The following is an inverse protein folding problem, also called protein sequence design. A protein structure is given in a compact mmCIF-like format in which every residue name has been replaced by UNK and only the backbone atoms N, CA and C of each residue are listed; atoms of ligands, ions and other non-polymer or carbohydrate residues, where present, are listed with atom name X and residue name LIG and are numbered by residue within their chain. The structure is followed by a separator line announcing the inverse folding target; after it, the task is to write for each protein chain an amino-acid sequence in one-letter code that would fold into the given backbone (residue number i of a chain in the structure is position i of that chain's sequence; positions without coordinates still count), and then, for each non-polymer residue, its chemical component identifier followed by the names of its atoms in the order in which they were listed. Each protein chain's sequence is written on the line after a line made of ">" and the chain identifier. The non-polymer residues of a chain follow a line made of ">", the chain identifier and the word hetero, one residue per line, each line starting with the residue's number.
data_IF_181589963163
#
_entry.id   IF_181589963163
#
_cell.length_a   1.000
_cell.length_b   1.000
_cell.length_c   1.000
_cell.angle_alpha   90.00
_cell.angle_beta   90.00
_cell.angle_gamma   90.00
#
_symmetry.space_group_name_H-M   'P 1'
#
loop_
_entity.id
_entity.type
_entity.pdbx_description
1 polymer ?
#
# COMPACT_ATOMS: atom_id res chain seq x y z
N UNK A 1 22.48 -71.16 -43.96
CA UNK A 1 21.16 -71.55 -44.38
C UNK A 1 21.21 -72.10 -42.56
N UNK A 2 20.63 -71.71 -41.70
CA UNK A 2 19.42 -70.47 -41.57
C UNK A 2 18.24 -71.53 -40.54
N UNK A 3 18.25 -70.85 -39.35
CA UNK A 3 17.31 -71.29 -38.40
C UNK A 3 17.21 -72.84 -37.67
N UNK A 4 16.09 -73.49 -36.90
CA UNK A 4 16.20 -72.74 -35.58
C UNK A 4 16.36 -73.06 -34.13
N UNK A 5 15.92 -73.27 -33.46
CA UNK A 5 15.15 -72.32 -32.02
C UNK A 5 15.01 -72.24 -30.40
N UNK A 6 15.33 -71.33 -29.61
CA UNK A 6 14.52 -71.02 -28.35
C UNK A 6 14.26 -72.30 -27.99
N UNK A 7 14.79 -72.25 -26.34
CA UNK A 7 13.48 -72.02 -25.50
C UNK A 7 14.50 -72.50 -23.99
N UNK A 8 14.70 -72.28 -22.87
CA UNK A 8 14.88 -72.24 -21.78
C UNK A 8 14.33 -72.59 -20.74
N UNK A 9 15.50 -73.41 -19.76
CA UNK A 9 14.86 -73.35 -18.74
C UNK A 9 16.12 -73.77 -17.41
N UNK A 10 16.33 -73.61 -16.14
CA UNK A 10 15.97 -72.64 -15.64
C UNK A 10 16.65 -73.05 -14.12
N UNK A 11 17.48 -72.10 -13.18
CA UNK A 11 18.58 -71.94 -12.06
C UNK A 11 19.94 -72.60 -12.13
N UNK A 12 20.53 -71.86 -11.73
CA UNK A 12 20.71 -71.12 -10.14
C UNK A 12 21.42 -69.65 -9.88
N UNK A 13 21.63 -69.17 -8.84
CA UNK A 13 22.13 -68.13 -8.18
C UNK A 13 23.75 -67.96 -8.21
N UNK A 14 24.22 -66.73 -8.84
CA UNK A 14 25.36 -65.83 -7.89
C UNK A 14 24.93 -64.70 -7.71
N UNK A 15 24.55 -64.17 -6.72
CA UNK A 15 24.05 -62.41 -6.67
C UNK A 15 25.53 -61.87 -5.98
N UNK A 16 25.65 -60.52 -6.50
CA UNK A 16 26.40 -59.66 -5.84
C UNK A 16 25.51 -58.60 -6.61
N UNK A 17 24.80 -57.48 -5.29
CA UNK A 17 24.05 -56.37 -5.99
C UNK A 17 24.95 -55.24 -5.59
N UNK A 18 25.75 -54.47 -6.06
CA UNK A 18 27.20 -53.58 -5.91
C UNK A 18 26.89 -51.43 -5.95
N UNK A 19 25.76 -51.61 -7.25
CA UNK A 19 25.16 -50.66 -7.51
C UNK A 19 23.67 -49.85 -7.33
N UNK A 20 22.93 -50.73 -6.71
CA UNK A 20 21.67 -50.29 -6.63
C UNK A 20 21.30 -49.96 -5.08
N UNK A 21 22.59 -50.04 -4.55
CA UNK A 21 22.42 -49.37 -2.79
C UNK A 21 22.95 -47.90 -2.43
N UNK A 22 23.70 -47.63 -3.32
CA UNK A 22 24.52 -45.80 -2.90
C UNK A 22 23.03 -45.00 -3.38
N UNK A 23 21.89 -45.00 -4.54
CA UNK A 23 21.23 -44.33 -4.69
C UNK A 23 19.82 -44.10 -4.06
N UNK A 24 19.39 -45.12 -3.65
CA UNK A 24 18.01 -45.03 -2.80
C UNK A 24 18.10 -44.08 -1.64
N UNK A 25 18.99 -43.65 -0.91
CA UNK A 25 18.52 -42.84 0.00
C UNK A 25 18.42 -41.33 -0.77
N UNK A 26 19.25 -41.24 -1.65
CA UNK A 26 19.08 -40.06 -2.53
C UNK A 26 17.77 -39.67 -3.24
N UNK A 27 17.29 -40.89 -3.71
CA UNK A 27 16.00 -40.83 -4.44
C UNK A 27 14.63 -40.49 -3.37
N UNK A 28 14.82 -41.27 -2.43
CA UNK A 28 14.05 -40.87 -1.29
C UNK A 28 13.92 -39.99 -0.18
N UNK A 29 15.21 -38.90 -0.74
CA UNK A 29 15.23 -37.72 0.31
C UNK A 29 14.54 -36.84 -1.05
N UNK A 30 14.99 -36.83 -2.17
CA UNK A 30 14.41 -36.38 -3.37
C UNK A 30 12.62 -36.48 -3.22
N UNK A 31 12.48 -37.55 -3.43
CA UNK A 31 11.00 -37.91 -2.97
C UNK A 31 10.20 -37.35 -1.84
N UNK A 32 11.03 -37.36 -0.72
CA UNK A 32 10.49 -36.71 0.67
C UNK A 32 10.83 -34.93 0.63
N UNK A 33 11.43 -34.52 0.22
CA UNK A 33 11.58 -33.32 0.04
C UNK A 33 10.54 -32.27 -1.29
N UNK A 34 10.17 -33.44 -2.12
CA UNK A 34 8.76 -33.12 -3.77
C UNK A 34 7.88 -33.50 -2.80
N UNK A 35 7.28 -34.45 -2.31
CA UNK A 35 6.46 -34.54 -0.96
C UNK A 35 6.16 -33.92 0.32
N UNK A 36 7.18 -33.38 0.54
CA UNK A 36 7.05 -32.59 1.85
C UNK A 36 6.64 -31.03 1.27
N UNK A 37 7.17 -30.79 0.34
CA UNK A 37 6.57 -29.45 -0.54
C UNK A 37 5.23 -28.73 -0.43
N UNK A 38 3.78 -29.67 -0.51
CA UNK A 38 2.91 -30.11 -0.73
C UNK A 38 1.88 -29.99 -0.01
N UNK A 39 2.18 -30.02 1.52
CA UNK A 39 1.12 -30.34 2.40
C UNK A 39 1.61 -28.43 3.22
N UNK A 40 1.11 -27.37 2.27
CA UNK A 40 0.70 -26.10 2.95
C UNK A 40 -0.63 -25.57 1.66
N UNK A 41 -1.46 -26.19 2.50
CA UNK A 41 -2.94 -25.32 1.97
C UNK A 41 -2.75 -24.05 1.58
N UNK A 42 -1.96 -23.52 0.43
CA UNK A 42 -2.40 -22.33 -0.03
C UNK A 42 -4.29 -22.12 0.09
N UNK A 43 -5.10 -21.65 1.48
CA UNK A 43 -6.04 -21.57 1.21
C UNK A 43 -6.26 -20.17 0.49
N UNK A 44 -5.92 -19.73 -0.51
CA UNK A 44 -6.60 -18.86 -1.06
C UNK A 44 -8.44 -18.49 -0.50
N UNK A 45 -8.19 -17.13 -0.04
CA UNK A 45 -9.52 -16.85 1.11
C UNK A 45 -10.11 -16.71 -0.57
N UNK A 46 -10.48 -17.37 -1.23
CA UNK A 46 -11.84 -16.73 -2.40
C UNK A 46 -13.05 -16.26 -1.50
N UNK A 47 -13.29 -15.09 -1.69
CA UNK A 47 -14.59 -14.51 -1.35
C UNK A 47 -15.48 -15.39 -0.61
N UNK A 48 -15.73 -16.01 -0.06
CA UNK A 48 -16.70 -17.10 0.34
C UNK A 48 -17.70 -16.97 -0.04
N UNK A 49 -18.64 -17.60 -0.90
CA UNK A 49 -19.85 -17.43 -1.05
C UNK A 49 -20.97 -17.54 0.16
N UNK A 50 -21.34 -16.58 0.88
CA UNK A 50 -21.99 -16.70 2.15
C UNK A 50 -23.62 -16.83 2.08
N UNK A 51 -23.89 -17.35 1.21
CA UNK A 51 -25.81 -18.17 1.07
C UNK A 51 -26.27 -18.83 2.54
N UNK A 52 -24.98 -19.85 2.65
CA UNK A 52 -25.55 -20.36 3.83
C UNK A 52 -26.28 -19.78 5.26
N UNK A 53 -25.53 -18.41 5.65
CA UNK A 53 -25.36 -17.65 6.47
C UNK A 53 -27.04 -16.53 5.71
N UNK A 54 -27.07 -16.15 4.61
CA UNK A 54 -28.73 -15.53 4.35
C UNK A 54 -29.47 -16.57 4.80
N UNK A 55 -29.72 -18.11 4.01
CA UNK A 55 -30.72 -18.48 4.19
C UNK A 55 -30.67 -19.04 6.22
N UNK A 56 -29.48 -19.57 7.12
CA UNK A 56 -29.94 -19.67 8.64
C UNK A 56 -30.64 -18.11 9.25
N UNK A 57 -30.18 -16.70 8.48
CA UNK A 57 -30.61 -15.94 9.14
C UNK A 57 -32.65 -15.73 8.64
N UNK A 58 -32.78 -16.27 7.60
CA UNK A 58 -34.25 -16.19 7.18
C UNK A 58 -34.92 -17.45 8.16
N UNK A 59 -34.53 -18.51 8.30
CA UNK A 59 -35.07 -19.10 9.15
C UNK A 59 -34.72 -18.75 10.45
N UNK A 60 -33.98 -18.23 10.73
CA UNK A 60 -34.23 -17.69 12.12
C UNK A 60 -35.60 -16.55 12.08
N UNK A 61 -35.37 -15.62 11.26
CA UNK A 61 -36.55 -14.41 11.44
C UNK A 61 -38.10 -15.31 10.92
N UNK A 62 -37.89 -16.39 10.38
CA UNK A 62 -39.33 -16.90 10.57
C UNK A 62 -39.59 -18.06 11.14
N UNK A 63 -38.54 -18.76 12.02
CA UNK A 63 -39.00 -19.40 13.30
C UNK A 63 -39.99 -19.53 13.98
N UNK A 64 -40.31 -18.23 14.16
CA UNK A 64 -41.31 -17.65 15.51
C UNK A 64 -42.24 -17.24 14.70
N UNK A 65 -42.34 -17.01 13.60
CA UNK A 65 -43.97 -16.95 13.05
C UNK A 65 -44.59 -18.11 13.18
N UNK A 66 -45.89 -17.95 13.88
CA UNK A 66 -47.09 -18.87 13.40
C UNK A 66 -48.19 -18.28 12.99
N UNK A 67 -48.87 -18.94 12.33
CA UNK A 67 -50.39 -18.80 11.49
C UNK A 67 -50.98 -17.71 12.36
N UNK A 68 -51.25 -18.15 13.47
CA UNK A 68 -52.42 -17.34 14.28
C UNK A 68 -51.69 -15.92 15.16
N UNK A 69 -51.09 -15.76 14.40
CA UNK A 69 -49.82 -14.42 15.02
C UNK A 69 -50.57 -12.91 14.14
N UNK A 70 -51.62 -12.10 14.51
CA UNK A 70 -51.72 -11.22 13.60
C UNK A 70 -50.06 -10.13 13.05
N UNK A 71 -50.80 -10.13 12.09
CA UNK A 71 -49.89 -9.32 11.23
C UNK A 71 -48.45 -10.37 10.36
N UNK A 72 -48.54 -12.26 10.75
CA UNK A 72 -47.45 -13.21 10.45
C UNK A 72 -47.35 -12.64 8.80
N UNK A 73 -47.86 -12.69 8.21
CA UNK A 73 -48.19 -12.40 6.75
C UNK A 73 -47.40 -10.74 6.34
N UNK A 74 -47.39 -10.06 7.08
CA UNK A 74 -46.21 -8.72 7.20
C UNK A 74 -45.04 -9.18 7.55
N UNK A 75 -45.11 -9.87 8.51
CA UNK A 75 -43.43 -9.70 8.98
C UNK A 75 -42.78 -11.14 8.32
N UNK A 76 -43.46 -12.28 7.98
CA UNK A 76 -43.11 -12.96 6.75
C UNK A 76 -42.67 -12.51 5.14
N UNK A 77 -42.72 -11.32 4.93
CA UNK A 77 -42.82 -10.73 3.92
C UNK A 77 -41.72 -9.86 3.94
N UNK A 78 -41.72 -8.83 5.09
CA UNK A 78 -40.00 -8.40 5.78
C UNK A 78 -38.88 -9.31 5.88
N UNK A 79 -39.65 -10.50 6.14
CA UNK A 79 -38.14 -11.40 6.49
C UNK A 79 -37.60 -11.98 4.78
N UNK A 80 -38.39 -11.85 4.10
CA UNK A 80 -38.28 -12.60 2.70
C UNK A 80 -37.70 -11.19 1.80
N UNK A 81 -38.03 -10.46 1.83
CA UNK A 81 -37.34 -8.93 1.35
C UNK A 81 -35.47 -8.91 1.99
N UNK A 82 -35.31 -9.21 3.28
CA UNK A 82 -34.56 -9.38 3.81
C UNK A 82 -33.18 -10.38 3.33
N UNK A 83 -33.83 -11.59 2.96
CA UNK A 83 -33.30 -12.75 2.03
C UNK A 83 -33.04 -12.46 1.20
N UNK A 84 -34.15 -12.10 -0.24
CA UNK A 84 -33.44 -11.48 -1.45
C UNK A 84 -32.83 -10.61 -1.01
N UNK A 85 -32.48 -9.31 -0.08
CA UNK A 85 -31.43 -8.45 -0.10
C UNK A 85 -30.03 -9.17 0.06
N UNK A 86 -29.89 -9.58 0.83
CA UNK A 86 -28.36 -10.75 1.40
C UNK A 86 -28.29 -11.44 0.44
N UNK A 87 -29.48 -12.50 -0.37
CA UNK A 87 -28.46 -12.72 -1.63
C UNK A 87 -27.95 -12.14 -2.55
N UNK A 88 -28.58 -10.48 -2.74
CA UNK A 88 -27.87 -10.06 -3.59
C UNK A 88 -26.73 -9.25 -3.89
N UNK A 89 -25.97 -9.15 -2.26
CA UNK A 89 -25.17 -8.43 -1.92
C UNK A 89 -23.99 -9.68 -2.12
N UNK A 90 -24.09 -10.63 -1.98
CA UNK A 90 -23.10 -12.08 -2.12
C UNK A 90 -22.90 -12.42 -3.80
N UNK A 91 -23.54 -12.48 -4.66
CA UNK A 91 -24.09 -12.48 -5.84
C UNK A 91 -22.80 -12.80 -6.99
N UNK A 92 -21.84 -12.06 -6.51
CA UNK A 92 -20.74 -11.92 -7.21
C UNK A 92 -19.51 -12.88 -6.82
N UNK A 93 -20.14 -13.77 -5.62
CA UNK A 93 -19.15 -14.60 -4.36
C UNK A 93 -19.60 -15.83 -4.79
N UNK A 94 -20.95 -15.96 -5.61
CA UNK A 94 -21.76 -17.19 -5.27
C UNK A 94 -22.35 -17.62 -6.64
N UNK A 95 -21.61 -17.17 -7.46
CA UNK A 95 -21.37 -17.52 -8.81
C UNK A 95 -22.29 -18.97 -9.66
N UNK A 96 -21.14 -19.94 -8.65
CA UNK A 96 -21.18 -21.14 -9.22
C UNK A 96 -21.65 -21.97 -8.01
N UNK A 97 -22.61 -21.46 -7.34
CA UNK A 97 -23.09 -22.32 -6.03
C UNK A 97 -24.36 -22.33 -6.45
N UNK A 98 -24.91 -23.71 -6.42
CA UNK A 98 -26.27 -24.41 -6.53
C UNK A 98 -27.00 -23.85 -5.62
N UNK A 99 -26.98 -23.85 -4.30
CA UNK A 99 -27.20 -23.61 -3.19
C UNK A 99 -28.33 -21.97 -3.32
N UNK A 100 -26.91 -21.30 -3.64
CA UNK A 100 -27.60 -19.63 -4.29
C UNK A 100 -28.55 -19.62 -5.27
N UNK A 101 -28.34 -20.16 -6.18
CA UNK A 101 -29.22 -20.51 -7.49
C UNK A 101 -30.73 -21.06 -7.06
N UNK A 102 -30.28 -21.85 -6.40
CA UNK A 102 -31.92 -22.54 -5.68
C UNK A 102 -32.71 -21.70 -4.71
N UNK A 103 -32.16 -21.16 -4.04
CA UNK A 103 -32.20 -19.85 -3.10
C UNK A 103 -32.91 -18.49 -3.69
N UNK A 104 -32.45 -17.97 -4.64
CA UNK A 104 -32.87 -17.32 -5.93
C UNK A 104 -34.29 -17.67 -5.88
N UNK A 105 -34.05 -18.43 -6.82
CA UNK A 105 -35.71 -18.96 -7.24
C UNK A 105 -36.66 -19.36 -6.10
N UNK A 106 -36.42 -19.73 -5.25
CA UNK A 106 -37.25 -20.09 -4.10
C UNK A 106 -37.88 -18.88 -3.58
N UNK A 107 -36.48 -17.82 -3.41
CA UNK A 107 -37.19 -16.20 -2.96
C UNK A 107 -37.97 -15.60 -3.45
N UNK A 108 -38.04 -15.70 -5.43
CA UNK A 108 -39.28 -15.56 -6.36
C UNK A 108 -40.35 -16.10 -6.30
N UNK A 109 -40.41 -17.45 -5.97
CA UNK A 109 -41.70 -18.25 -5.83
C UNK A 109 -42.08 -18.21 -4.41
N UNK A 110 -41.89 -17.59 -3.63
CA UNK A 110 -41.96 -17.17 -2.16
C UNK A 110 -43.02 -16.11 -2.30
N UNK A 111 -42.27 -15.25 -2.63
CA UNK A 111 -42.74 -13.71 -2.93
C UNK A 111 -43.94 -13.63 -4.08
N UNK A 112 -44.05 -14.05 -4.82
CA UNK A 112 -45.15 -14.85 -6.03
C UNK A 112 -46.30 -15.34 -5.03
N UNK A 113 -46.22 -16.71 -4.09
CA UNK A 113 -47.12 -17.21 -3.46
C UNK A 113 -47.62 -16.50 -2.64
N UNK A 114 -47.10 -15.20 -1.86
CA UNK A 114 -47.52 -14.73 -0.90
C UNK A 114 -47.91 -13.65 -1.51
N UNK A 115 -47.85 -13.41 -2.34
CA UNK A 115 -48.14 -11.62 -2.63
C UNK A 115 -47.34 -10.39 -2.37
N UNK A 116 -45.91 -10.32 -1.98
CA UNK A 116 -45.12 -9.55 -1.21
C UNK A 116 -44.60 -8.75 -2.12
N UNK A 117 -44.77 -7.91 -2.12
CA UNK A 117 -44.06 -6.66 -2.41
C UNK A 117 -42.86 -6.50 -2.28
N UNK A 118 -42.19 -6.51 -3.53
CA UNK A 118 -40.49 -6.18 -3.43
C UNK A 118 -40.23 -5.09 -3.13
N UNK A 119 -40.60 -4.02 -2.69
CA UNK A 119 -40.10 -2.48 -2.34
C UNK A 119 -41.24 -2.62 -0.79
N UNK A 120 -40.17 -2.38 0.15
CA UNK A 120 -40.56 -2.07 1.71
C UNK A 120 -39.66 -2.56 2.39
N UNK A 121 -39.75 -2.56 3.98
CA UNK A 121 -38.98 -2.52 5.05
C UNK A 121 -38.77 -3.68 5.02
N UNK A 122 -37.46 -4.84 5.57
CA UNK A 122 -36.87 -5.74 5.62
C UNK A 122 -36.82 -6.34 7.14
N UNK A 123 -36.98 -7.24 7.55
CA UNK A 123 -36.95 -7.45 8.61
C UNK A 123 -35.66 -7.48 9.43
N UNK A 124 -35.81 -6.59 10.57
CA UNK A 124 -33.90 -6.86 10.95
C UNK A 124 -33.82 -7.24 11.96
N UNK A 125 -32.68 -8.60 12.05
CA UNK A 125 -31.63 -9.15 12.90
C UNK A 125 -30.52 -7.77 13.28
N UNK A 126 -30.48 -6.97 12.46
CA UNK A 126 -29.25 -5.82 13.29
C UNK A 126 -29.72 -5.66 14.16
N UNK A 127 -29.67 -5.03 15.71
CA UNK A 127 -29.70 -4.15 16.35
C UNK A 127 -30.22 -2.70 15.43
N UNK A 128 -31.03 -1.87 15.83
CA UNK A 128 -31.39 -0.72 15.11
C UNK A 128 -30.12 0.02 14.96
N UNK A 129 -29.25 0.09 13.51
CA UNK A 129 -28.29 0.80 13.20
C UNK A 129 -28.25 2.08 13.73
N UNK A 130 -27.45 1.58 15.27
CA UNK A 130 -27.22 3.21 15.73
C UNK A 130 -26.21 3.53 14.42
N UNK A 131 -26.43 4.94 14.06
CA UNK A 131 -25.69 5.62 13.59
C UNK A 131 -24.38 5.86 13.69
N UNK A 132 -23.53 4.83 13.03
CA UNK A 132 -21.99 4.86 13.66
C UNK A 132 -21.47 5.96 13.75
N UNK A 133 -21.24 7.16 13.94
CA UNK A 133 -20.66 8.62 14.10
C UNK A 133 -19.62 8.49 13.29
N UNK A 134 -19.87 9.17 11.86
CA UNK A 134 -18.81 9.75 10.78
C UNK A 134 -17.62 10.33 11.31
N UNK A 135 -17.21 10.69 13.02
CA UNK A 135 -16.23 10.93 13.35
C UNK A 135 -15.50 9.28 13.61
N UNK A 136 -14.31 9.10 13.00
CA UNK A 136 -13.08 8.07 12.66
C UNK A 136 -12.95 8.03 14.33
N UNK A 137 -12.93 9.37 15.56
CA UNK A 137 -12.26 9.62 16.64
C UNK A 137 -13.40 8.43 17.47
N UNK A 138 -14.99 9.59 17.24
CA UNK A 138 -16.15 8.99 18.27
C UNK A 138 -16.20 7.85 17.82
N UNK A 139 -15.86 7.04 16.89
CA UNK A 139 -16.19 5.29 16.44
C UNK A 139 -15.43 4.31 17.27
N UNK A 140 -13.72 4.86 17.30
CA UNK A 140 -12.45 4.50 17.98
C UNK A 140 -13.05 4.45 19.46
N UNK A 141 -13.09 5.64 19.97
CA UNK A 141 -13.60 5.52 21.57
C UNK A 141 -14.78 4.87 22.15
N UNK A 142 -15.71 4.92 21.36
CA UNK A 142 -17.16 3.84 21.22
C UNK A 142 -17.10 2.41 21.44
N UNK A 143 -16.07 1.96 20.40
CA UNK A 143 -15.60 0.40 20.25
C UNK A 143 -14.96 -0.01 21.43
N UNK A 144 -13.80 0.93 22.02
CA UNK A 144 -13.34 0.81 23.52
C UNK A 144 -14.07 0.31 24.88
N UNK A 145 -14.92 1.89 24.97
CA UNK A 145 -15.78 1.65 26.10
C UNK A 145 -17.11 0.60 26.21
N UNK A 146 -17.38 -0.04 25.29
CA UNK A 146 -18.00 -1.41 25.26
C UNK A 146 -17.02 -2.59 25.60
N UNK A 147 -16.25 -2.71 25.38
CA UNK A 147 -14.96 -3.70 26.28
C UNK A 147 -14.66 -3.91 27.11
N UNK A 148 -14.95 -2.37 27.98
CA UNK A 148 -14.97 -2.47 29.23
C UNK A 148 -15.33 -2.80 30.42
N UNK A 149 -17.39 -3.10 29.76
CA UNK A 149 -18.18 -3.45 30.43
C UNK A 149 -18.05 -4.77 31.17
N UNK A 150 -17.35 -5.59 30.93
CA UNK A 150 -17.18 -6.49 31.14
C UNK A 150 -16.27 -7.75 31.84
N UNK A 151 -14.74 -6.90 31.90
CA UNK A 151 -13.65 -6.72 32.64
C UNK A 151 -13.42 -5.69 33.83
N UNK A 152 -13.13 -6.38 35.00
CA UNK A 152 -12.86 -5.57 36.17
C UNK A 152 -11.17 -6.50 36.32
N UNK A 153 -10.73 -5.09 36.15
CA UNK A 153 -9.30 -5.13 36.73
C UNK A 153 -7.81 -5.24 35.62
N UNK A 154 -7.41 -4.17 34.78
CA UNK A 154 -6.10 -3.97 35.17
C UNK A 154 -5.72 -2.51 34.37
N UNK A 155 -5.15 -1.52 34.90
CA UNK A 155 -5.36 -0.17 33.97
C UNK A 155 -3.75 -0.55 32.69
N UNK A 156 -4.64 -0.47 31.39
CA UNK A 156 -3.76 -0.28 30.33
C UNK A 156 -4.74 1.51 30.03
N UNK A 157 -4.08 2.53 30.44
CA UNK A 157 -4.60 3.90 29.64
C UNK A 157 -4.84 3.59 27.84
N UNK A 158 -5.82 4.25 27.71
CA UNK A 158 -6.52 4.93 26.36
C UNK A 158 -5.50 4.45 25.08
N UNK A 159 -5.24 3.24 24.67
CA UNK A 159 -4.60 3.00 23.20
C UNK A 159 -5.04 4.06 22.09
N UNK A 160 -4.41 5.19 22.03
CA UNK A 160 -4.81 5.98 20.81
C UNK A 160 -5.14 4.96 19.71
N UNK A 161 -5.67 5.40 18.61
CA UNK A 161 -5.79 5.35 17.40
C UNK A 161 -3.71 4.72 17.21
N UNK A 162 -3.49 3.38 16.11
CA UNK A 162 -1.96 3.58 15.73
C UNK A 162 -2.25 4.45 14.55
N UNK A 163 -1.22 5.40 14.65
CA UNK A 163 -1.22 6.41 13.02
C UNK A 163 -0.24 5.82 12.29
N UNK A 164 -0.16 5.49 10.71
CA UNK A 164 0.59 5.30 10.01
C UNK A 164 1.28 6.42 8.80
N UNK A 165 2.42 6.69 8.38
CA UNK A 165 2.70 7.43 7.77
C UNK A 165 3.66 6.95 6.07
N UNK A 166 2.60 7.75 5.00
CA UNK A 166 3.76 7.41 3.70
C UNK A 166 3.95 8.57 3.10
N UNK A 167 5.37 8.93 2.02
CA UNK A 167 5.63 10.33 1.47
C UNK A 167 6.23 9.75 0.65
N UNK A 168 5.69 10.50 -0.48
CA UNK A 168 6.42 10.26 -2.27
C UNK A 168 7.56 11.89 -2.25
N UNK A 169 8.16 12.14 -2.61
CA UNK A 169 8.82 13.75 -2.87
C UNK A 169 10.32 12.76 -4.26
N UNK A 170 9.91 14.29 -4.97
CA UNK A 170 11.60 14.18 -5.54
C UNK A 170 11.72 13.03 -6.43
N UNK A 171 12.51 12.27 -6.72
CA UNK A 171 12.66 11.30 -7.73
C UNK A 171 12.62 9.72 -7.60
N UNK A 172 11.01 9.53 -7.70
CA UNK A 172 10.46 9.61 -6.74
C UNK A 172 10.84 8.49 -5.67
N UNK A 173 10.98 9.88 -4.15
CA UNK A 173 11.55 8.87 -2.80
C UNK A 173 10.54 8.63 -1.78
N UNK A 174 10.39 7.85 -2.08
CA UNK A 174 9.60 6.96 -1.19
C UNK A 174 9.61 6.64 0.11
N UNK A 175 8.57 6.97 1.25
CA UNK A 175 8.86 6.22 2.36
C UNK A 175 6.96 5.51 2.69
N UNK A 176 7.79 4.44 3.06
CA UNK A 176 6.43 3.46 3.21
C UNK A 176 6.00 3.73 4.83
N UNK A 177 5.08 3.03 4.46
CA UNK A 177 3.94 2.82 6.44
C UNK A 177 4.73 2.49 7.45
N UNK A 178 5.83 1.31 6.78
CA UNK A 178 6.85 1.08 7.90
C UNK A 178 8.19 1.44 7.72
N UNK A 179 7.92 2.70 7.58
CA UNK A 179 9.33 4.10 7.76
C UNK A 179 10.42 3.19 6.74
N UNK A 180 10.40 2.66 6.21
CA UNK A 180 11.51 2.23 5.10
C UNK A 180 11.67 3.28 3.96
N UNK A 181 12.56 3.50 3.70
CA UNK A 181 12.97 4.62 2.43
C UNK A 181 13.71 4.13 1.42
N UNK A 182 12.66 4.43 0.34
CA UNK A 182 13.20 4.00 -0.71
C UNK A 182 13.49 5.05 -2.14
N UNK A 183 14.37 4.79 -3.23
CA UNK A 183 14.33 5.89 -4.34
C UNK A 183 13.90 4.92 -5.60
N UNK A 184 12.87 5.30 -6.18
CA UNK A 184 12.11 4.04 -7.23
C UNK A 184 12.19 4.46 -9.13
N UNK A 185 12.63 4.09 -10.10
CA UNK A 185 12.10 4.32 -10.76
C UNK A 185 10.54 4.90 -11.10
N UNK A 186 9.81 3.78 -11.17
CA UNK A 186 8.83 3.47 -11.15
C UNK A 186 7.53 4.36 -11.86
N UNK A 187 8.16 4.23 -13.61
CA UNK A 187 7.77 5.19 -14.34
C UNK A 187 6.23 4.74 -14.91
N UNK A 188 5.24 5.56 -15.18
CA UNK A 188 4.14 5.57 -15.43
C UNK A 188 3.18 5.69 -14.36
N UNK A 189 2.20 4.90 -14.40
CA UNK A 189 1.12 4.81 -13.78
C UNK A 189 1.07 4.23 -11.97
N UNK A 190 1.37 4.21 -10.88
CA UNK A 190 1.53 3.25 -9.80
C UNK A 190 0.71 3.70 -8.53
N UNK A 191 -0.05 2.82 -8.18
CA UNK A 191 -1.12 2.37 -6.70
C UNK A 191 0.12 2.67 -5.84
N UNK A 192 -0.18 3.92 -4.88
CA UNK A 192 0.72 4.24 -3.55
C UNK A 192 -0.25 2.83 -2.48
N UNK A 193 -1.89 3.84 -2.48
CA UNK A 193 -2.53 2.95 -1.75
C UNK A 193 -3.51 2.18 -2.31
N UNK A 194 -4.18 1.29 -1.94
CA UNK A 194 -5.52 0.54 -2.31
C UNK A 194 -5.91 -0.46 -1.74
N UNK A 195 -6.66 -0.38 -0.99
CA UNK A 195 -6.92 -0.63 0.43
C UNK A 195 -8.80 -0.32 0.23
N UNK A 196 -9.75 -0.67 1.03
CA UNK A 196 -11.17 -1.17 1.35
C UNK A 196 -11.79 0.46 1.23
N UNK A 197 -10.94 1.38 1.83
CA UNK A 197 -11.21 3.04 1.87
C UNK A 197 -11.05 4.14 0.56
N UNK A 198 -9.64 3.41 0.22
CA UNK A 198 -8.76 4.51 -0.37
C UNK A 198 -7.94 3.92 -1.08
N UNK A 199 -8.04 4.75 -2.68
CA UNK A 199 -7.27 4.51 -3.87
C UNK A 199 -6.23 5.73 -3.88
N UNK A 200 -4.79 5.33 -4.03
CA UNK A 200 -4.07 6.81 -4.51
C UNK A 200 -3.13 6.24 -5.53
N UNK A 201 -3.34 6.77 -6.45
CA UNK A 201 -2.52 6.54 -7.78
C UNK A 201 -1.81 7.66 -8.02
N UNK A 202 -0.67 7.37 -8.88
CA UNK A 202 0.58 8.22 -8.97
C UNK A 202 1.10 8.05 -10.07
N UNK A 203 1.17 9.02 -11.17
CA UNK A 203 2.05 8.51 -12.17
C UNK A 203 3.32 9.40 -12.16
N UNK A 204 4.49 8.46 -12.70
CA UNK A 204 5.59 9.53 -12.40
C UNK A 204 6.09 9.84 -14.13
N UNK A 205 7.11 10.34 -14.56
CA UNK A 205 7.43 10.83 -15.90
C UNK A 205 9.13 11.08 -15.71
N UNK A 206 9.48 10.53 -16.48
CA UNK A 206 11.87 10.68 -16.47
C UNK A 206 11.80 12.28 -16.79
N UNK A 207 12.39 12.63 -15.78
CA UNK A 207 12.50 14.29 -15.69
C UNK A 207 13.74 14.56 -16.75
N UNK A 208 14.30 13.96 -17.47
CA UNK A 208 15.36 13.98 -18.22
C UNK A 208 15.37 12.72 -19.15
N UNK A 209 14.85 12.94 -20.50
CA UNK A 209 14.82 11.55 -21.29
C UNK A 209 16.07 10.58 -21.25
N UNK A 210 16.22 9.43 -21.22
CA UNK A 210 16.81 8.27 -21.17
C UNK A 210 17.91 8.22 -19.68
N UNK A 211 17.07 8.99 -18.53
CA UNK A 211 17.56 9.25 -17.20
C UNK A 211 16.65 7.97 -16.16
N UNK A 212 17.25 7.83 -15.37
CA UNK A 212 16.02 6.70 -14.35
C UNK A 212 15.39 7.32 -13.09
N UNK A 213 15.93 9.06 -13.67
CA UNK A 213 15.52 9.81 -12.10
C UNK A 213 13.65 10.49 -13.06
N UNK A 214 12.52 9.84 -12.23
CA UNK A 214 11.73 10.45 -12.81
C UNK A 214 10.88 11.41 -11.64
N UNK A 215 9.65 11.94 -11.77
CA UNK A 215 9.09 12.76 -11.17
C UNK A 215 7.42 12.36 -11.18
N UNK A 216 6.91 12.76 -10.19
CA UNK A 216 5.05 12.79 -10.12
C UNK A 216 4.49 14.04 -10.74
N UNK A 217 4.20 13.74 -11.76
CA UNK A 217 3.15 14.56 -12.57
C UNK A 217 1.56 14.92 -12.77
N UNK A 218 1.20 13.53 -11.93
CA UNK A 218 0.05 13.52 -11.68
C UNK A 218 -0.38 12.35 -10.45
N UNK A 219 -1.61 12.98 -9.60
CA UNK A 219 -2.02 12.26 -8.29
C UNK A 219 -3.47 11.95 -8.79
N UNK A 220 -3.88 10.79 -8.41
CA UNK A 220 -5.74 10.86 -8.06
C UNK A 220 -5.80 9.99 -6.40
N UNK A 221 -6.81 10.39 -6.43
CA UNK A 221 -7.15 10.12 -5.05
C UNK A 221 -8.33 10.24 -5.06
N UNK A 222 -8.97 8.58 -4.57
CA UNK A 222 -10.42 7.80 -4.45
C UNK A 222 -10.91 7.65 -3.22
N UNK A 223 -11.36 8.45 -2.91
CA UNK A 223 -12.30 7.92 -1.53
C UNK A 223 -13.54 7.38 -1.81
N UNK A 224 -13.64 6.02 -1.51
CA UNK A 224 -14.17 5.13 -1.55
C UNK A 224 -15.69 5.20 -0.67
N UNK A 225 -16.65 4.98 -1.19
CA UNK A 225 -17.51 5.28 -0.38
C UNK A 225 -18.06 5.15 0.79
N UNK A 226 -18.81 5.47 1.46
CA UNK A 226 -18.94 5.19 3.03
C UNK A 226 -20.45 5.09 3.90
N UNK A 227 -21.16 4.62 3.88
CA UNK A 227 -21.85 3.94 4.05
C UNK A 227 -22.55 4.92 5.16
N UNK A 228 -23.69 5.76 4.73
CA UNK A 228 -24.28 7.40 5.78
C UNK A 228 -23.00 7.82 6.23
N UNK A 229 -21.97 8.40 5.52
CA UNK A 229 -20.93 9.99 5.45
C UNK A 229 -20.30 10.01 4.55
N UNK A 230 -20.44 9.85 3.45
CA UNK A 230 -19.68 10.16 2.54
C UNK A 230 -19.93 9.22 1.16
N UNK A 231 -20.49 9.78 0.20
CA UNK A 231 -20.40 9.11 -1.42
C UNK A 231 -18.87 9.22 -2.14
N UNK A 232 -18.66 8.37 -2.91
CA UNK A 232 -17.48 8.02 -3.62
C UNK A 232 -16.96 9.53 -4.17
N UNK A 233 -15.38 9.86 -4.07
CA UNK A 233 -15.09 11.25 -3.97
C UNK A 233 -13.99 10.96 -4.78
N UNK A 234 -13.90 11.92 -6.04
CA UNK A 234 -12.29 12.07 -6.85
C UNK A 234 -11.89 13.16 -7.04
N UNK A 235 -10.24 13.19 -6.10
CA UNK A 235 -9.77 14.00 -6.39
C UNK A 235 -8.28 13.97 -7.29
N UNK A 236 -8.40 14.86 -8.63
CA UNK A 236 -7.30 14.39 -9.36
C UNK A 236 -5.97 16.01 -9.47
N UNK A 237 -4.82 16.02 -9.53
CA UNK A 237 -4.36 17.26 -9.32
C UNK A 237 -2.73 16.98 -10.46
N UNK A 238 -2.82 17.58 -11.00
CA UNK A 238 -1.52 17.30 -12.24
C UNK A 238 -0.63 18.19 -12.19
N UNK A 239 0.46 18.53 -12.98
CA UNK A 239 1.58 19.47 -13.04
C UNK A 239 0.53 21.06 -13.90
N UNK A 240 0.95 21.85 -12.76
CA UNK A 240 -0.14 22.83 -13.25
C UNK A 240 -1.23 23.56 -12.81
N UNK A 241 -1.76 21.98 -12.42
CA UNK A 241 -3.44 22.36 -12.01
C UNK A 241 -3.19 21.73 -10.87
N UNK A 242 -3.41 22.06 -9.41
CA UNK A 242 -3.45 21.92 -8.21
C UNK A 242 -4.91 22.22 -7.52
N UNK A 243 -5.99 21.69 -7.93
CA UNK A 243 -7.33 22.33 -7.79
C UNK A 243 -7.85 22.28 -6.18
N UNK A 244 -8.38 23.34 -5.62
CA UNK A 244 -9.02 23.18 -4.31
C UNK A 244 -10.65 22.26 -4.23
N UNK A 245 -10.82 21.75 -4.94
CA UNK A 245 -11.62 21.14 -5.02
C UNK A 245 -11.91 19.51 -5.99
N UNK A 246 -12.81 18.77 -5.55
CA UNK A 246 -12.91 17.17 -6.56
C UNK A 246 -13.50 17.75 -7.96
N UNK A 247 -13.30 16.44 -8.45
CA UNK A 247 -13.53 16.67 -9.99
C UNK A 247 -15.05 16.60 -10.39
N UNK A 248 -15.92 16.32 -9.44
CA UNK A 248 -17.42 17.31 -9.55
C UNK A 248 -17.38 18.53 -9.27
N UNK A 249 -16.37 19.16 -8.93
CA UNK A 249 -16.43 20.65 -8.54
C UNK A 249 -16.41 20.86 -6.78
N UNK A 250 -17.26 19.85 -6.35
CA UNK A 250 -17.44 19.82 -4.67
C UNK A 250 -16.30 20.15 -3.41
N UNK A 251 -16.03 20.61 -2.83
CA UNK A 251 -14.87 21.02 -1.42
C UNK A 251 -15.03 20.40 -0.58
N UNK A 252 -16.52 19.60 -0.28
CA UNK A 252 -16.55 18.48 0.94
C UNK A 252 -17.48 17.65 0.61
N UNK A 253 -17.52 16.25 1.44
CA UNK A 253 -18.99 15.37 1.22
C UNK A 253 -18.94 14.82 2.56
N UNK A 254 -20.29 14.40 2.38
CA UNK A 254 -20.93 13.97 4.02
C UNK A 254 -21.48 15.48 4.62
N UNK A 255 -22.48 14.98 5.39
CA UNK A 255 -23.31 16.00 6.43
C UNK A 255 -22.29 16.39 7.68
N UNK A 256 -22.66 17.38 7.96
CA UNK A 256 -21.22 17.99 8.65
C UNK A 256 -22.05 17.57 10.46
N UNK A 257 -20.41 16.53 10.61
CA UNK A 257 -20.29 15.88 12.60
C UNK A 257 -20.30 16.92 13.07
N UNK A 258 -21.87 16.66 14.20
CA UNK A 258 -21.88 17.61 15.62
C UNK A 258 -21.18 17.06 16.35
N UNK A 259 -20.32 17.45 17.01
CA UNK A 259 -19.45 17.35 18.06
C UNK A 259 -20.23 17.53 19.29
N UNK A 260 -20.51 17.04 19.94
CA UNK A 260 -21.74 16.56 21.10
C UNK A 260 -22.00 17.89 21.78
N UNK A 261 -23.09 17.91 21.97
CA UNK A 261 -23.77 19.26 23.04
C UNK A 261 -23.08 19.60 24.10
N UNK A 262 -22.55 20.46 24.14
CA UNK A 262 -22.46 21.99 25.30
C UNK A 262 -20.99 22.75 24.37
N UNK A 263 -21.51 23.80 23.50
CA UNK A 263 -21.45 25.05 23.87
C UNK A 263 -21.73 26.14 22.92
N UNK A 264 -22.80 26.75 23.13
CA UNK A 264 -23.59 27.80 22.49
C UNK A 264 -22.05 28.72 21.79
N UNK A 265 -21.24 28.39 20.72
CA UNK A 265 -20.68 28.59 20.24
C UNK A 265 -20.64 28.32 18.88
N UNK A 266 -20.30 28.84 17.21
CA UNK A 266 -20.62 28.76 16.12
C UNK A 266 -19.16 27.88 15.47
N UNK A 267 -18.69 27.21 15.96
CA UNK A 267 -16.94 26.77 16.41
C UNK A 267 -17.71 24.98 16.46
N UNK A 268 -17.24 24.45 14.62
CA UNK A 268 -17.06 22.86 15.14
C UNK A 268 -17.85 21.93 14.35
N UNK A 269 -18.96 22.53 13.11
CA UNK A 269 -18.99 21.48 12.18
C UNK A 269 -18.27 21.02 11.18
N UNK A 270 -17.58 19.71 11.97
CA UNK A 270 -16.20 18.94 11.01
C UNK A 270 -16.80 18.35 9.89
N UNK A 271 -17.01 18.48 8.45
CA UNK A 271 -17.50 17.35 7.69
C UNK A 271 -16.65 16.55 7.72
N UNK A 272 -17.47 15.59 6.87
CA UNK A 272 -16.78 13.57 7.29
C UNK A 272 -16.25 14.10 6.11
N UNK A 273 -15.99 14.67 4.84
CA UNK A 273 -15.33 14.78 4.20
C UNK A 273 -14.59 15.90 3.46
N UNK A 274 -13.47 16.82 3.32
CA UNK A 274 -13.42 18.32 2.81
C UNK A 274 -11.89 18.45 2.17
N UNK A 275 -11.87 19.27 1.81
CA UNK A 275 -10.77 19.99 1.24
C UNK A 275 -10.20 21.35 1.72
N UNK A 276 -9.07 21.56 1.50
CA UNK A 276 -8.53 22.87 2.29
C UNK A 276 -7.27 23.40 1.61
N UNK A 277 -7.52 24.28 1.36
CA UNK A 277 -6.12 24.80 0.25
C UNK A 277 -5.43 25.85 1.19
N UNK A 278 -4.07 25.69 1.36
CA UNK A 278 -3.49 26.19 2.13
C UNK A 278 -2.82 27.49 1.36
N UNK A 279 -2.27 27.24 -0.18
CA UNK A 279 -1.35 27.97 -1.39
C UNK A 279 -1.81 28.12 -2.18
N UNK A 280 -2.89 29.07 -3.01
CA UNK A 280 -3.20 28.74 -4.00
C UNK A 280 -2.59 28.66 -4.77
N UNK A 281 -3.33 27.41 -5.45
CA UNK A 281 -2.61 26.26 -6.79
C UNK A 281 -0.84 25.81 -6.25
N UNK A 282 -0.95 25.71 -4.95
CA UNK A 282 0.64 25.01 -4.53
C UNK A 282 0.29 24.08 -3.65
N UNK A 283 -0.57 24.08 -2.75
CA UNK A 283 -0.44 23.50 -1.31
C UNK A 283 -1.94 23.17 -1.01
N UNK A 284 -2.36 22.50 -1.12
CA UNK A 284 -3.73 21.61 -0.84
C UNK A 284 -3.94 20.16 0.26
N UNK A 285 -4.71 20.00 1.42
CA UNK A 285 -4.65 19.14 2.26
C UNK A 285 -6.22 18.55 2.15
N UNK A 286 -6.23 17.53 2.15
CA UNK A 286 -7.54 16.70 1.90
C UNK A 286 -7.76 16.01 3.15
N UNK A 287 -8.92 16.37 4.14
CA UNK A 287 -9.17 15.73 5.51
C UNK A 287 -10.28 14.50 4.74
N UNK A 288 -10.47 13.38 5.14
CA UNK A 288 -11.09 12.50 5.47
C UNK A 288 -11.50 11.96 7.16
N UNK A 289 -12.29 12.57 8.13
CA UNK A 289 -12.80 12.75 9.28
C UNK A 289 -13.06 11.27 9.77
N UNK A 290 -14.35 10.64 8.18
CA UNK A 290 -15.02 9.71 8.72
C UNK A 290 -13.89 8.12 8.42
N UNK A 291 -12.34 8.35 8.41
CA UNK A 291 -11.68 7.48 7.86
C UNK A 291 -10.59 7.85 8.93
N UNK A 292 -10.64 9.10 9.47
CA UNK A 292 -9.28 9.27 10.42
C UNK A 292 -7.88 9.54 9.43
N UNK A 293 -8.44 9.49 7.94
CA UNK A 293 -7.08 9.93 6.75
C UNK A 293 -7.06 11.32 6.22
N UNK A 294 -5.60 11.68 6.46
CA UNK A 294 -5.00 13.12 5.77
C UNK A 294 -4.49 13.25 4.69
N UNK A 295 -4.25 13.41 3.49
CA UNK A 295 -3.30 13.99 2.89
C UNK A 295 -2.94 15.36 2.13
N UNK A 296 -1.62 15.26 2.37
CA UNK A 296 -1.26 16.51 1.63
C UNK A 296 -1.09 16.19 0.33
N UNK A 297 -1.47 17.49 -0.38
CA UNK A 297 -0.45 17.47 -2.23
C UNK A 297 -0.07 18.94 -2.19
N UNK A 298 1.48 18.75 -2.62
CA UNK A 298 2.07 20.17 -2.98
C UNK A 298 2.33 19.94 -4.38
N UNK A 299 2.72 21.08 -5.17
CA UNK A 299 3.60 21.62 -6.71
C UNK A 299 4.66 22.10 -6.27
N UNK A 300 5.65 21.47 -6.81
CA UNK A 300 7.09 22.10 -6.44
C UNK A 300 7.78 22.49 -7.61
N UNK A 301 7.83 23.57 -8.33
CA UNK A 301 8.78 23.33 -9.47
C UNK A 301 7.62 22.72 -10.31
N UNK A 302 7.43 21.77 -11.49
CA UNK A 302 7.33 21.38 -12.61
C UNK A 302 6.24 19.76 -11.99
N UNK A 303 6.70 19.30 -10.84
CA UNK A 303 6.22 18.25 -9.75
C UNK A 303 5.78 17.71 -8.84
N UNK A 304 5.14 16.76 -8.56
CA UNK A 304 3.96 17.35 -7.10
C UNK A 304 4.33 16.42 -6.03
N UNK A 305 4.24 16.57 -5.17
CA UNK A 305 4.57 15.69 -3.65
C UNK A 305 3.32 15.13 -2.99
N UNK A 306 3.40 14.32 -2.40
CA UNK A 306 2.42 13.62 -1.22
C UNK A 306 2.96 13.43 -0.46
N UNK A 307 2.16 13.40 0.88
CA UNK A 307 2.27 12.67 2.05
C UNK A 307 1.24 12.57 2.53
N UNK A 308 0.53 11.36 3.37
CA UNK A 308 -0.54 10.41 3.95
C UNK A 308 -0.33 10.05 5.48
N UNK A 309 -1.32 10.50 6.16
CA UNK A 309 -1.21 9.69 7.78
C UNK A 309 -2.53 8.74 7.94
N UNK A 310 -2.68 8.23 7.42
CA UNK A 310 -3.80 6.63 8.02
C UNK A 310 -3.78 6.02 9.04
N UNK A 311 -4.97 5.43 9.86
CA UNK A 311 -5.09 4.56 10.49
C UNK A 311 -4.09 3.89 10.33
N UNK A 312 -3.60 2.72 11.29
CA UNK A 312 -3.16 1.22 10.89
C UNK A 312 -3.86 0.12 11.06
N UNK A 313 -5.10 0.25 10.90
CA UNK A 313 -6.24 -0.77 10.90
C UNK A 313 -6.74 -0.47 9.29
N UNK A 314 -6.83 0.88 9.03
CA UNK A 314 -7.12 0.50 7.56
C UNK A 314 -6.12 0.41 6.70
N UNK A 315 -4.92 0.76 6.79
CA UNK A 315 -4.24 0.48 6.02
C UNK A 315 -3.43 -0.55 5.83
N UNK A 316 -4.36 -1.66 6.60
CA UNK A 316 -3.96 -3.05 6.89
C UNK A 316 -5.50 -4.02 6.07
N UNK A 317 -6.29 -2.94 6.11
CA UNK A 317 -7.71 -3.72 5.31
C UNK A 317 -7.90 -3.85 3.93
N UNK A 318 -6.73 -4.90 3.49
CA UNK A 318 -6.81 -4.85 2.09
C UNK A 318 -7.14 -6.47 1.47
N UNK A 319 -7.70 -6.33 0.34
CA UNK A 319 -7.60 -7.85 -0.25
C UNK A 319 -6.25 -8.52 -0.83
N UNK A 320 -6.29 -9.76 -0.96
CA UNK A 320 -5.24 -10.49 -1.55
C UNK A 320 -5.00 -10.26 -3.09
N UNK A 321 -5.76 -9.46 -3.70
CA UNK A 321 -5.67 -8.89 -4.99
C UNK A 321 -5.04 -7.36 -5.41
N UNK A 322 -5.17 -6.98 -3.97
CA UNK A 322 -4.23 -5.67 -4.14
C UNK A 322 -3.18 -5.74 -3.23
N UNK A 323 -2.05 -6.52 -3.72
CA UNK A 323 -0.83 -6.93 -3.46
C UNK A 323 0.40 -5.84 -3.80
N UNK A 324 -0.07 -4.97 -4.75
CA UNK A 324 0.51 -4.39 -5.34
C UNK A 324 0.16 -2.39 -4.33
N UNK A 325 0.99 -2.58 -3.50
CA UNK A 325 0.78 -1.44 -2.96
C UNK A 325 2.47 -0.43 -2.73
N UNK A 326 2.67 0.44 -2.98
CA UNK A 326 3.87 1.19 -2.83
C UNK A 326 3.70 1.40 -1.17
N UNK A 327 3.36 2.53 -0.32
CA UNK A 327 2.96 2.57 0.83
C UNK A 327 3.07 1.31 1.85
N UNK A 328 2.76 0.75 1.26
CA UNK A 328 2.78 -0.80 2.21
C UNK A 328 4.30 -1.76 2.06
N UNK A 329 4.07 -2.32 0.91
CA UNK A 329 5.56 -3.18 0.14
C UNK A 329 6.94 -2.60 -0.37
N UNK A 330 6.43 -1.27 -0.61
CA UNK A 330 7.94 -0.54 -1.29
C UNK A 330 7.46 -0.74 -2.69
N UNK A 331 8.93 -0.32 -3.68
CA UNK A 331 8.81 -0.25 -4.91
C UNK A 331 9.25 -1.84 -5.40
N UNK A 332 8.66 -2.67 -6.25
CA UNK A 332 8.78 -3.91 -7.10
C UNK A 332 10.73 -3.95 -7.19
N UNK A 333 11.37 -4.78 -6.86
CA UNK A 333 13.45 -4.96 -6.45
C UNK A 333 13.50 -4.77 -7.98
N UNK A 334 13.19 -4.43 -9.62
CA UNK A 334 13.42 -3.98 -10.91
C UNK A 334 13.08 -2.65 -10.63
N UNK A 335 12.23 -2.20 -9.94
CA UNK A 335 12.10 -0.67 -9.95
C UNK A 335 12.75 -0.09 -9.12
N UNK A 336 14.16 0.03 -8.62
CA UNK A 336 14.40 0.31 -7.11
C UNK A 336 15.72 0.81 -7.66
N UNK A 337 15.90 1.85 -7.16
CA UNK A 337 17.06 2.81 -7.95
C UNK A 337 18.47 2.39 -6.85
N UNK A 338 17.99 2.30 -5.56
CA UNK A 338 18.96 2.03 -4.33
C UNK A 338 19.45 0.62 -4.13
N UNK A 339 20.94 0.48 -3.92
CA UNK A 339 21.62 -1.03 -3.62
C UNK A 339 21.32 -1.27 -2.20
N UNK A 340 19.97 -1.64 -1.20
CA UNK A 340 19.75 -2.04 -0.74
C UNK A 340 19.94 -1.23 1.14
N UNK A 341 19.09 -0.46 0.20
CA UNK A 341 18.93 0.61 1.09
C UNK A 341 20.06 1.94 1.25
N UNK A 342 21.45 1.96 0.13
CA UNK A 342 22.03 2.50 0.34
C UNK A 342 21.80 3.26 -1.23
N UNK A 343 21.79 4.90 -1.21
CA UNK A 343 21.52 5.67 -2.19
C UNK A 343 22.65 5.85 -2.97
N UNK A 344 23.42 5.24 -4.23
CA UNK A 344 24.19 5.25 -4.81
C UNK A 344 24.25 7.09 -5.29
N UNK A 345 25.39 7.98 -4.44
CA UNK A 345 25.25 9.21 -4.98
C UNK A 345 26.41 9.17 -6.38
N UNK A 346 25.77 9.41 -7.50
CA UNK A 346 26.47 9.19 -8.59
C UNK A 346 28.06 10.29 -8.57
N UNK A 347 28.78 9.26 -8.91
CA UNK A 347 30.72 9.77 -8.46
C UNK A 347 30.96 10.76 -9.56
N UNK A 348 29.98 10.71 -10.50
CA UNK A 348 29.95 11.76 -11.89
C UNK A 348 28.80 12.25 -12.29
N UNK A 349 28.26 13.36 -12.49
CA UNK A 349 27.14 13.87 -13.50
C UNK A 349 27.07 13.13 -14.69
N UNK A 350 25.64 12.85 -14.89
CA UNK A 350 25.65 11.75 -16.44
C UNK A 350 25.95 13.21 -16.96
N UNK A 351 26.78 12.54 -18.22
CA UNK A 351 27.67 13.25 -18.86
C UNK A 351 26.43 13.74 -20.26
N UNK A 352 25.44 14.92 -19.26
CA UNK A 352 24.02 15.68 -20.56
C UNK A 352 24.76 17.12 -21.08
N UNK A 353 26.26 17.09 -20.29
CA UNK A 353 26.38 18.42 -21.05
C UNK A 353 27.32 18.24 -22.52
N UNK A 354 27.26 17.22 -22.96
CA UNK A 354 28.74 17.04 -24.34
C UNK A 354 27.57 16.91 -25.44
N UNK A 355 26.41 17.24 -25.78
CA UNK A 355 25.81 16.76 -27.33
C UNK A 355 24.84 17.86 -27.47
N UNK A 356 24.71 19.04 -26.85
CA UNK A 356 24.02 20.17 -27.08
C UNK A 356 24.59 21.81 -27.46
N UNK A 357 26.65 21.34 -27.27
CA UNK A 357 27.52 22.43 -28.31
C UNK A 357 27.70 21.45 -29.56
N UNK A 358 26.63 22.18 -30.68
CA UNK A 358 27.09 22.57 -31.95
C UNK A 358 27.98 23.49 -31.85
N UNK A 359 28.89 23.46 -32.52
CA UNK A 359 29.90 24.79 -32.73
C UNK A 359 29.44 26.19 -33.29
N UNK A 360 29.07 27.02 -32.14
CA UNK A 360 28.80 28.30 -32.46
C UNK A 360 29.77 29.06 -33.42
N UNK A 361 29.52 29.15 -34.94
CA UNK A 361 30.10 30.56 -35.75
C UNK A 361 30.34 31.38 -35.20
N UNK A 362 31.14 32.53 -34.97
CA UNK A 362 31.42 33.90 -33.91
C UNK A 362 30.80 35.03 -34.89
N UNK A 363 30.06 35.59 -34.13
CA UNK A 363 29.90 37.07 -34.77
C UNK A 363 29.17 37.46 -33.40
N UNK A 364 29.76 38.75 -33.86
CA UNK A 364 29.39 39.55 -32.77
C UNK A 364 28.32 40.61 -32.38
N UNK A 365 28.48 41.40 -31.20
CA UNK A 365 27.54 42.33 -30.27
C UNK A 365 26.57 42.12 -30.05
N UNK A 366 26.34 42.77 -29.04
CA UNK A 366 26.06 42.69 -27.64
C UNK A 366 24.27 42.96 -27.15
N UNK A 367 24.18 42.32 -26.20
CA UNK A 367 23.30 42.87 -24.95
C UNK A 367 21.79 42.49 -25.61
N UNK A 368 20.94 41.59 -24.47
CA UNK A 368 20.06 41.80 -24.00
C UNK A 368 19.48 40.98 -22.87
N UNK A 369 19.20 41.39 -21.44
CA UNK A 369 19.46 39.97 -20.41
C UNK A 369 17.88 39.87 -20.44
N UNK A 370 18.00 38.44 -20.89
CA UNK A 370 16.53 37.57 -20.20
C UNK A 370 16.83 36.41 -19.76
N UNK A 371 16.57 36.71 -18.60
CA UNK A 371 16.81 35.46 -17.55
C UNK A 371 16.08 34.45 -17.77
N UNK A 372 16.62 33.34 -18.47
CA UNK A 372 16.14 31.76 -18.91
C UNK A 372 15.61 31.66 -17.44
N UNK A 373 14.10 31.31 -17.23
CA UNK A 373 13.55 30.74 -15.74
C UNK A 373 13.64 28.97 -16.29
N UNK A 374 14.41 28.08 -15.11
CA UNK A 374 14.77 27.12 -15.33
C UNK A 374 16.51 26.15 -16.35
N UNK A 375 17.56 26.90 -15.57
CA UNK A 375 18.41 26.54 -16.22
C UNK A 375 18.85 25.29 -15.33
N UNK A 376 18.79 24.10 -16.05
CA UNK A 376 19.34 23.20 -15.45
C UNK A 376 20.80 22.92 -15.44
N UNK A 377 21.27 22.99 -13.96
CA UNK A 377 22.74 23.23 -13.65
C UNK A 377 23.38 22.00 -13.62
N UNK A 378 24.84 21.76 -14.21
CA UNK A 378 25.68 20.52 -13.70
C UNK A 378 26.19 20.55 -11.97
N UNK A 379 25.52 19.97 -11.63
CA UNK A 379 26.02 20.10 -9.95
C UNK A 379 27.19 19.18 -10.10
N UNK A 380 28.05 19.52 -9.17
CA UNK A 380 29.25 18.37 -8.64
C UNK A 380 28.79 18.21 -6.97
N UNK A 381 29.24 17.19 -6.55
CA UNK A 381 28.88 16.53 -5.44
C UNK A 381 29.20 17.84 -4.17
N UNK A 382 30.03 18.26 -4.26
CA UNK A 382 29.98 18.76 -3.20
C UNK A 382 29.43 20.86 -3.39
N UNK A 383 28.87 20.61 -4.92
CA UNK A 383 27.75 22.04 -4.80
C UNK A 383 26.36 21.43 -4.46
N UNK A 384 26.21 20.42 -4.95
CA UNK A 384 24.71 19.93 -4.36
C UNK A 384 24.73 19.62 -2.87
N UNK A 385 25.50 19.30 -2.55
CA UNK A 385 25.30 19.33 -0.88
C UNK A 385 25.74 20.45 -0.36
N UNK A 386 26.15 21.67 -0.99
CA UNK A 386 26.27 23.19 0.09
C UNK A 386 24.72 23.87 -0.47
N UNK A 387 24.13 23.53 -1.42
CA UNK A 387 23.01 23.79 -2.04
C UNK A 387 22.03 23.00 -0.99
N UNK A 388 21.84 21.78 -1.12
CA UNK A 388 20.83 21.35 -0.16
C UNK A 388 20.78 21.63 1.55
N UNK A 389 21.88 21.91 1.63
CA UNK A 389 22.56 22.26 3.49
C UNK A 389 21.93 23.68 3.77
N UNK A 390 21.57 24.11 2.70
CA UNK A 390 21.10 25.40 2.85
C UNK A 390 19.37 25.81 3.97
N UNK A 391 18.74 24.70 3.05
CA UNK A 391 17.58 24.26 3.98
C UNK A 391 17.53 23.06 4.25
N UNK A 392 17.68 21.71 4.64
CA UNK A 392 17.94 20.61 4.95
C UNK A 392 19.68 20.73 6.02
N UNK A 393 19.60 21.51 6.89
CA UNK A 393 20.66 21.22 8.01
C UNK A 393 21.19 19.54 8.19
N UNK A 394 20.16 19.11 8.65
CA UNK A 394 20.80 17.58 8.93
C UNK A 394 20.91 16.57 7.93
N UNK A 395 21.75 16.12 7.89
CA UNK A 395 22.47 14.95 6.81
C UNK A 395 21.55 13.22 6.69
N UNK A 396 20.39 13.52 7.24
CA UNK A 396 19.29 12.52 6.70
C UNK A 396 18.52 12.13 5.90
N UNK A 397 17.92 11.30 5.21
CA UNK A 397 17.36 10.62 4.25
C UNK A 397 17.03 11.63 3.25
N UNK A 398 16.39 13.21 3.75
CA UNK A 398 15.76 13.78 3.10
C UNK A 398 17.00 14.83 2.41
N UNK A 399 17.95 15.25 3.56
CA UNK A 399 19.24 15.82 2.32
C UNK A 399 19.86 14.92 1.70
N UNK A 400 20.14 13.64 2.01
CA UNK A 400 20.66 12.43 1.03
C UNK A 400 19.82 12.67 -0.80
N UNK A 401 18.57 12.50 -0.57
CA UNK A 401 17.85 12.79 -1.60
C UNK A 401 17.29 13.69 -2.20
N UNK A 402 18.03 15.12 -1.71
CA UNK A 402 18.17 16.31 -2.07
C UNK A 402 19.30 16.15 -2.89
N UNK A 403 20.59 15.81 -2.41
CA UNK A 403 21.82 15.93 -2.83
C UNK A 403 21.60 14.93 -4.33
N UNK A 404 20.61 13.53 -4.29
CA UNK A 404 20.85 13.05 -5.35
C UNK A 404 20.31 13.76 -6.33
N UNK A 405 18.62 13.74 -5.94
CA UNK A 405 18.07 14.46 -7.25
C UNK A 405 18.67 15.43 -7.44
N UNK A 406 19.37 16.85 -6.96
CA UNK A 406 20.14 17.63 -8.16
C UNK A 406 21.36 16.98 -8.73
N UNK A 407 21.79 16.19 -8.20
CA UNK A 407 23.33 15.33 -9.01
C UNK A 407 22.24 14.51 -10.77
N UNK A 408 21.41 13.98 -10.06
CA UNK A 408 20.37 13.18 -11.60
C UNK A 408 19.99 13.93 -12.20
N UNK A 409 19.57 14.96 -12.00
CA UNK A 409 18.51 15.83 -12.88
C UNK A 409 19.20 17.32 -13.07
N UNK A 410 19.32 18.16 -11.96
CA UNK A 410 20.22 19.25 -12.26
C UNK A 410 18.99 20.39 -12.06
N UNK A 411 17.78 20.03 -11.89
CA UNK A 411 16.79 20.72 -10.83
C UNK A 411 16.98 21.01 -9.45
N UNK A 412 16.87 22.50 -9.88
CA UNK A 412 17.24 22.88 -8.00
C UNK A 412 16.00 22.99 -7.24
N UNK A 413 14.66 22.87 -7.83
CA UNK A 413 13.12 22.78 -7.21
C UNK A 413 13.22 21.06 -6.54
N UNK A 414 13.74 20.53 -6.74
CA UNK A 414 14.71 19.81 -5.87
C UNK A 414 14.41 19.46 -4.05
N UNK A 415 15.62 21.00 -4.41
CA UNK A 415 15.68 21.15 -2.67
C UNK A 415 14.52 21.52 -2.15
N UNK A 416 13.65 22.20 -2.81
CA UNK A 416 12.39 22.62 -2.04
C UNK A 416 11.10 21.22 -1.71
N UNK A 417 11.34 20.62 -3.04
CA UNK A 417 10.48 19.38 -2.44
C UNK A 417 10.92 18.07 -1.50
N UNK A 418 12.27 18.11 -1.20
CA UNK A 418 13.26 17.55 -0.14
C UNK A 418 12.86 18.01 1.02
N UNK A 419 12.61 19.80 1.25
CA UNK A 419 12.45 20.07 2.60
C UNK A 419 11.07 20.09 2.96
N UNK A 420 10.30 20.43 1.80
CA UNK A 420 8.67 20.05 1.81
C UNK A 420 8.31 18.80 2.38
N UNK A 421 8.76 18.27 1.90
CA UNK A 421 8.51 16.60 2.08
C UNK A 421 8.86 16.34 3.57
N UNK A 422 9.85 17.17 4.14
CA UNK A 422 10.28 16.91 5.80
C UNK A 422 9.47 17.56 6.75
N UNK A 423 8.79 18.45 6.10
CA UNK A 423 7.72 19.21 6.65
C UNK A 423 6.36 18.66 6.90
N UNK A 424 5.97 18.02 5.73
CA UNK A 424 5.12 17.12 6.03
C UNK A 424 5.23 15.96 7.04
N UNK A 425 6.24 15.79 7.20
CA UNK A 425 6.25 13.92 7.65
C UNK A 425 6.47 14.89 9.20
N UNK A 426 6.68 16.15 9.74
CA UNK A 426 6.62 16.66 10.97
C UNK A 426 5.72 16.86 11.28
N UNK A 427 4.64 17.02 10.20
CA UNK A 427 3.06 17.20 10.83
C UNK A 427 2.28 16.28 10.59
N UNK A 428 2.42 14.97 10.22
CA UNK A 428 1.79 14.19 9.87
C UNK A 428 2.29 12.61 10.56
N UNK A 429 3.12 12.80 10.93
CA UNK A 429 4.15 11.43 11.01
C UNK A 429 3.67 11.11 13.06
N UNK A 430 3.19 10.43 12.94
CA UNK A 430 3.06 10.40 14.95
C UNK A 430 3.98 10.00 15.53
N UNK A 431 5.30 9.50 15.86
CA UNK A 431 6.21 9.13 16.73
C UNK A 431 7.53 10.19 16.22
N UNK A 432 7.96 11.27 16.82
CA UNK A 432 8.67 11.99 16.58
C UNK A 432 10.69 10.90 16.51
N UNK A 433 10.47 10.07 17.24
CA UNK A 433 11.92 9.80 17.51
C UNK A 433 11.85 8.88 15.89
N UNK A 434 10.91 8.36 15.37
CA UNK A 434 11.19 8.38 13.97
C UNK A 434 11.29 9.02 12.62
N UNK A 435 11.36 10.78 13.06
CA UNK A 435 11.10 11.15 11.98
C UNK A 435 12.54 11.84 10.95
N UNK A 436 13.61 11.55 11.81
CA UNK A 436 14.65 10.91 10.85
C UNK A 436 15.71 9.61 10.62
N UNK A 437 15.70 9.22 9.69
CA UNK A 437 16.24 8.11 9.22
C UNK A 437 17.86 8.55 8.59
N UNK A 438 18.52 8.18 9.26
CA UNK A 438 20.14 7.89 8.88
C UNK A 438 20.60 6.88 7.98
N UNK A 439 21.30 6.93 6.54
CA UNK A 439 21.67 5.95 5.88
C UNK A 439 22.47 5.08 6.67
N UNK A 440 22.81 3.73 6.58
CA UNK A 440 23.29 3.08 7.24
C UNK A 440 25.00 3.42 6.61
N UNK A 441 25.91 3.78 7.41
CA UNK A 441 27.32 3.93 7.27
C UNK A 441 27.17 2.63 6.67
N UNK A 442 28.15 2.90 5.18
CA UNK A 442 28.77 1.22 4.98
C UNK A 442 29.88 0.97 6.04
N UNK A 443 29.33 -0.45 6.92
CA UNK A 443 30.66 -0.55 7.79
C UNK A 443 31.71 -0.95 6.74
N UNK A 444 32.86 -0.04 7.53
CA UNK A 444 34.38 -0.29 6.43
C UNK A 444 35.06 -1.55 5.76
N UNK A 445 35.25 -1.89 4.51
CA UNK A 445 35.75 -3.45 4.21
C UNK A 445 36.43 -4.18 5.36
N UNK A 446 37.24 -3.09 5.88
CA UNK A 446 38.56 -3.65 6.64
C UNK A 446 38.06 -4.91 7.70
N UNK A 447 36.56 -4.74 8.48
CA UNK A 447 36.54 -5.75 9.13
C UNK A 447 36.31 -7.42 8.21
N UNK A 448 35.91 -7.09 6.77
CA UNK A 448 35.89 -8.53 5.81
C UNK A 448 37.61 -9.21 5.65
N UNK A 449 37.93 -7.74 5.59
CA UNK A 449 39.57 -8.99 5.31
C UNK A 449 40.34 -9.48 6.41
N UNK A 450 39.91 -8.87 7.48
CA UNK A 450 40.55 -9.67 9.15
C UNK A 450 40.21 -10.71 9.23
N UNK A 451 38.69 -11.34 8.72
CA UNK A 451 38.02 -12.39 9.22
C UNK A 451 38.65 -13.35 8.07
N UNK A 452 38.14 -13.52 7.16
CA UNK A 452 39.41 -14.00 6.28
C UNK A 452 40.85 -14.42 6.33
N UNK A 453 41.82 -13.08 6.44
CA UNK A 453 43.14 -14.06 6.69
C UNK A 453 43.28 -14.70 8.30
N UNK A 454 42.22 -14.51 8.98
CA UNK A 454 42.05 -15.06 10.31
C UNK A 454 42.14 -16.66 10.23
N UNK A 455 40.91 -17.25 8.83
CA UNK A 455 40.75 -17.79 8.47
C UNK A 455 41.31 -18.74 7.74
N UNK A 456 42.44 -18.03 6.78
CA UNK A 456 42.79 -18.78 5.94
C UNK A 456 44.63 -19.55 6.94
N UNK A 457 45.03 -17.66 7.86
CA UNK A 457 46.36 -18.93 9.10
C UNK A 457 45.95 -19.72 9.89
N UNK A 458 44.62 -20.32 10.23
CA UNK A 458 43.99 -21.02 10.96
C UNK A 458 44.33 -22.11 10.17
N UNK A 459 43.76 -22.61 8.46
CA UNK A 459 43.72 -23.16 7.94
C UNK A 459 45.13 -23.74 7.38
N UNK A 460 46.21 -23.02 7.05
CA UNK A 460 47.31 -22.83 7.58
C UNK A 460 48.09 -23.62 8.22
N UNK A 461 48.00 -23.14 9.77
CA UNK A 461 48.63 -24.21 11.21
C UNK A 461 47.95 -25.15 10.83
N UNK A 462 47.00 -25.65 10.86
CA UNK A 462 46.10 -26.80 10.98
C UNK A 462 46.81 -28.20 9.67
N UNK A 463 46.84 -27.39 8.49
CA UNK A 463 47.41 -28.46 7.65
C UNK A 463 48.74 -28.37 7.82
N UNK A 464 49.82 -27.28 8.40
CA UNK A 464 50.84 -27.84 9.03
C UNK A 464 51.19 -29.00 9.91
N UNK A 465 50.45 -28.55 11.02
CA UNK A 465 50.32 -29.87 12.32
C UNK A 465 49.71 -31.37 11.89
N UNK A 466 49.29 -31.26 10.06
CA UNK A 466 48.65 -32.65 10.09
C UNK A 466 50.06 -33.06 9.06
N UNK A 467 51.34 -32.46 8.98
CA UNK A 467 52.37 -32.87 8.10
C UNK A 467 53.10 -33.05 9.13
N UNK A 468 53.30 -32.80 9.96
CA UNK A 468 54.52 -33.45 11.46
C UNK A 468 53.73 -34.85 12.21
N UNK A 469 53.09 -35.25 11.81
CA UNK A 469 52.13 -36.57 12.20
C UNK A 469 52.04 -37.79 11.72
N UNK A 470 53.00 -37.89 10.40
CA UNK A 470 52.90 -39.18 9.87
C UNK A 470 54.45 -39.65 9.28
#
# INVERSE_FOLDING_TARGET
>A
MGRAGCCCRGAERLASPSLVRRFRPLLLLIIALCCGAHIGQCQVATPQCRIQKCTTDFVSLTAHLTPAVDGFHTEFCKALRAYSACTQRTAKSCRGNLVFHSAVLGISDLMIQRNCSRDGPTSSTHPEVQHEPCNYRSRTQHAHSHVHAHAHSHGHGHSKPGYLFCGLFGDPHLRTFKDSFQTCKVEGAWPLIDNDYLSVQVTNVPVVPGSSATATNKITIIFKPYEGCTDQKVYQAGTDNLPAAFDDGTVSSGDPIQLSVDSDSAAGKVRALWISERSPGRHVELYAGYIGVTVIVRQLGRYLTLAVRIPEELAQAYDATQDLQLCLNGCPSGERIDQAGHLPLPSSPPALGLQLQQPRRPSSSPQTQASPHGAVRVFGVQGAKERCKEQLEVQDIYFHSCVFDLLTTGDANFTVAAYSALKDMESLHPHRAKWRIYPRVSSSPTLVFASQWVKQLVLLLLCATTVVLI
#
